data_IF_333911072831
#
_entry.id   IF_333911072831
#
_cell.length_a   1.000
_cell.length_b   1.000
_cell.length_c   1.000
_cell.angle_alpha   90.00
_cell.angle_beta   90.00
_cell.angle_gamma   90.00
#
_symmetry.space_group_name_H-M   'P 1'
#
loop_
_entity.id
_entity.type
_entity.pdbx_description
1 polymer ?
#
# COMPACT_ATOMS: atom_id res chain seq x y z
N UNK A 1 -6.80 -17.92 -20.25
CA UNK A 1 -5.51 -17.24 -19.53
C UNK A 1 -5.66 -16.12 -19.57
N UNK A 2 -6.00 -15.65 -18.42
CA UNK A 2 -6.09 -14.43 -17.84
C UNK A 2 -4.80 -13.10 -17.45
N UNK A 3 -4.80 -12.71 -18.54
CA UNK A 3 -3.47 -11.27 -18.53
C UNK A 3 -3.43 -10.91 -17.31
N UNK A 4 -2.44 -10.95 -16.53
CA UNK A 4 -2.14 -10.64 -15.37
C UNK A 4 -2.12 -9.08 -15.76
N UNK A 5 -2.79 -8.42 -14.55
CA UNK A 5 -3.03 -6.61 -14.20
C UNK A 5 -1.48 -6.21 -14.27
N UNK A 6 -1.24 -5.97 -15.54
CA UNK A 6 0.03 -4.36 -15.46
C UNK A 6 -0.86 -3.32 -14.48
N UNK A 7 -0.25 -3.27 -13.67
CA UNK A 7 -0.76 -2.43 -12.84
C UNK A 7 -0.17 -0.99 -13.13
N UNK A 8 -1.21 -0.54 -13.46
CA UNK A 8 -1.76 1.13 -14.47
C UNK A 8 -0.90 1.73 -13.52
N UNK A 9 0.63 2.41 -14.32
CA UNK A 9 0.98 3.23 -13.57
C UNK A 9 0.41 4.68 -13.41
N UNK A 10 0.70 5.12 -12.12
CA UNK A 10 0.37 6.28 -11.28
C UNK A 10 1.27 7.39 -11.88
N UNK A 11 2.17 7.16 -12.49
CA UNK A 11 2.54 8.18 -12.97
C UNK A 11 4.13 8.54 -11.75
N UNK A 12 3.26 8.27 -10.58
CA UNK A 12 4.39 8.41 -9.63
C UNK A 12 5.21 7.21 -9.30
N UNK A 13 6.86 7.68 -9.26
CA UNK A 13 7.75 5.87 -9.34
C UNK A 13 7.21 5.55 -7.64
N UNK A 14 7.28 6.40 -6.52
CA UNK A 14 7.06 5.73 -4.96
C UNK A 14 5.46 4.91 -4.99
N UNK A 15 4.38 5.87 -5.35
CA UNK A 15 3.22 4.93 -5.48
C UNK A 15 3.56 3.79 -5.98
N UNK A 16 3.94 3.80 -7.40
CA UNK A 16 4.02 2.36 -8.06
C UNK A 16 5.19 1.44 -8.26
N UNK A 17 6.18 1.36 -6.82
CA UNK A 17 6.72 0.67 -6.04
C UNK A 17 6.09 0.22 -4.51
N UNK A 18 5.52 0.82 -4.39
CA UNK A 18 4.52 0.26 -3.68
C UNK A 18 3.12 -0.79 -3.69
N UNK A 19 2.96 0.25 -5.31
CA UNK A 19 1.61 -1.07 -5.45
C UNK A 19 2.48 -2.27 -6.16
N UNK A 20 3.87 -2.38 -6.77
CA UNK A 20 4.46 -3.36 -7.10
C UNK A 20 4.82 -4.49 -5.89
N UNK A 21 4.71 -4.10 -4.75
CA UNK A 21 4.50 -5.18 -3.94
C UNK A 21 3.19 -5.83 -3.51
N UNK A 22 2.37 -5.31 -4.55
CA UNK A 22 1.25 -6.68 -3.87
C UNK A 22 1.53 -8.26 -4.79
N UNK A 23 2.19 -7.40 -6.06
CA UNK A 23 2.80 -8.80 -6.85
C UNK A 23 3.15 -9.79 -5.89
N UNK A 24 3.12 -9.77 -4.81
CA UNK A 24 4.12 -11.18 -3.96
C UNK A 24 3.00 -11.98 -3.21
N UNK A 25 2.11 -11.18 -3.17
CA UNK A 25 0.55 -11.86 -3.11
C UNK A 25 0.09 -13.35 -3.56
N UNK A 26 0.35 -13.05 -4.99
CA UNK A 26 0.45 -14.34 -6.09
C UNK A 26 1.15 -15.36 -5.53
N UNK A 27 2.67 -15.27 -4.25
CA UNK A 27 3.29 -16.61 -4.48
C UNK A 27 3.14 -16.71 -2.57
N UNK A 28 2.08 -16.26 -2.35
CA UNK A 28 1.70 -16.18 -0.70
C UNK A 28 1.07 -16.89 -0.22
N UNK A 29 0.64 -17.98 1.15
CA UNK A 29 -0.85 -17.86 1.46
C UNK A 29 -1.26 -16.65 1.52
N UNK A 30 -3.10 -17.12 2.02
CA UNK A 30 -3.87 -16.52 1.86
C UNK A 30 -4.14 -15.58 3.21
N UNK A 31 -3.43 -16.78 4.20
CA UNK A 31 -3.31 -15.60 5.38
C UNK A 31 -2.20 -14.90 5.57
N UNK A 32 -1.34 -14.89 4.65
CA UNK A 32 -0.10 -13.62 4.76
C UNK A 32 -0.88 -12.60 4.06
N UNK A 33 -2.02 -12.57 3.03
CA UNK A 33 -2.01 -11.50 2.15
C UNK A 33 -2.60 -10.23 3.05
N UNK A 34 -2.93 -10.40 4.18
CA UNK A 34 -3.53 -9.67 5.21
C UNK A 34 -2.50 -8.60 6.17
N UNK A 35 -0.85 -9.38 5.96
CA UNK A 35 0.25 -8.61 6.64
C UNK A 35 0.49 -7.88 5.46
N UNK A 36 0.84 -8.01 4.53
CA UNK A 36 1.25 -7.70 2.90
C UNK A 36 0.32 -6.19 2.67
N UNK A 37 -1.23 -6.66 3.01
CA UNK A 37 -2.20 -5.30 2.28
C UNK A 37 -2.19 -4.49 3.09
N UNK A 38 -1.79 -4.89 4.39
CA UNK A 38 -1.51 -3.71 5.85
C UNK A 38 -0.18 -3.06 5.61
N UNK A 39 0.80 -3.75 5.02
CA UNK A 39 2.35 -3.14 5.02
C UNK A 39 2.50 -1.77 3.55
N UNK A 40 1.76 -2.54 2.57
CA UNK A 40 1.41 -1.39 1.64
C UNK A 40 0.24 -0.12 1.69
N UNK A 41 -0.92 -0.31 2.61
CA UNK A 41 -1.64 0.26 3.20
C UNK A 41 -0.64 1.43 3.93
N UNK A 42 0.04 1.03 5.01
CA UNK A 42 1.18 1.85 5.71
C UNK A 42 2.16 2.86 4.97
N UNK A 43 2.41 2.04 3.78
CA UNK A 43 3.52 2.74 3.20
C UNK A 43 2.55 3.80 2.36
N UNK A 44 1.61 3.38 1.28
CA UNK A 44 1.18 4.58 0.63
C UNK A 44 0.72 5.73 1.73
N UNK A 45 0.30 5.25 2.55
CA UNK A 45 -0.44 6.12 3.43
C UNK A 45 0.78 7.36 3.97
N UNK A 46 2.00 6.97 3.60
CA UNK A 46 3.41 8.20 4.37
C UNK A 46 3.74 8.34 2.96
N UNK A 47 3.31 8.07 1.77
CA UNK A 47 3.80 8.78 0.62
C UNK A 47 3.05 9.52 0.11
N UNK A 48 1.51 8.90 0.21
CA UNK A 48 0.71 10.05 -0.09
C UNK A 48 -0.09 11.17 0.81
N UNK A 49 0.53 10.83 2.12
CA UNK A 49 0.16 11.76 2.65
C UNK A 49 1.36 12.27 4.01
N UNK A 50 2.88 12.93 3.32
CA UNK A 50 3.39 12.95 4.27
C UNK A 50 3.52 14.04 5.33
N UNK A 51 2.29 14.58 5.33
CA UNK A 51 2.31 15.85 6.35
C UNK A 51 1.37 14.92 7.66
N UNK A 52 1.02 14.08 7.57
CA UNK A 52 0.31 13.14 8.51
C UNK A 52 0.83 12.08 8.95
N UNK A 53 2.25 11.31 8.00
CA UNK A 53 3.57 10.82 8.63
C UNK A 53 4.32 11.59 9.89
N UNK A 54 4.00 12.96 9.50
CA UNK A 54 4.92 14.04 10.90
C UNK A 54 3.92 13.94 12.19
N UNK A 55 2.77 13.71 11.93
CA UNK A 55 2.10 13.77 13.14
C UNK A 55 2.04 12.18 13.68
N UNK A 56 2.50 11.79 14.70
CA UNK A 56 2.53 10.41 15.47
C UNK A 56 1.28 10.90 16.42
N UNK A 57 0.19 10.16 15.96
CA UNK A 57 -0.70 9.70 17.36
C UNK A 57 -1.58 10.95 17.73
N UNK A 58 -2.10 11.60 16.72
CA UNK A 58 -3.38 13.07 17.78
C UNK A 58 -4.44 12.74 16.52
N UNK A 59 -5.36 12.88 17.46
CA UNK A 59 -7.07 12.85 16.92
C UNK A 59 -7.64 11.65 15.86
N UNK A 60 -7.39 10.74 16.16
CA UNK A 60 -8.56 9.46 16.20
C UNK A 60 -9.91 9.74 17.59
N UNK A 61 -10.42 11.09 17.83
CA UNK A 61 -11.20 11.12 18.73
C UNK A 61 -11.40 12.46 18.84
N UNK A 62 -12.96 13.11 18.41
CA UNK A 62 -13.24 14.22 19.03
C UNK A 62 -14.97 14.08 17.94
N UNK A 63 -16.16 13.76 18.67
CA UNK A 63 -17.00 14.66 18.65
C UNK A 63 -17.30 16.16 18.36
#
# INVERSE_FOLDING_TARGET
METGTRTSRTGDRLVDDVLGSLDRLAGLPVDDHAAVLLEVHDRLGGVLAPEQALRPGGAHGAP
#
